data_IF_198343235020
#
_entry.id   IF_198343235020
#
_cell.length_a   1.000
_cell.length_b   1.000
_cell.length_c   1.000
_cell.angle_alpha   90.00
_cell.angle_beta   90.00
_cell.angle_gamma   90.00
#
_symmetry.space_group_name_H-M   'P 1'
#
loop_
_entity.id
_entity.type
_entity.pdbx_description
1 polymer ?
#
# COMPACT_ATOMS: atom_id res chain seq x y z
N UNK A 1 -29.72 29.80 -45.41
CA UNK A 1 -28.32 29.46 -46.43
C UNK A 1 -27.43 30.44 -45.95
N UNK A 2 -26.02 29.21 -45.72
CA UNK A 2 -24.83 29.85 -47.10
C UNK A 2 -24.01 28.85 -46.12
N UNK A 3 -23.03 27.67 -47.34
CA UNK A 3 -22.58 27.18 -47.13
C UNK A 3 -20.68 27.38 -47.24
N UNK A 4 -19.60 26.61 -47.07
CA UNK A 4 -18.20 26.32 -47.34
C UNK A 4 -17.56 27.00 -46.29
N UNK A 5 -16.43 27.29 -45.93
CA UNK A 5 -15.54 25.67 -46.13
C UNK A 5 -14.78 25.18 -45.02
N UNK A 6 -14.16 23.85 -45.60
CA UNK A 6 -13.38 22.87 -44.95
C UNK A 6 -12.04 22.87 -45.37
N UNK A 7 -10.98 23.05 -44.60
CA UNK A 7 -9.55 22.62 -44.65
C UNK A 7 -9.16 21.46 -43.83
N UNK A 8 -8.57 20.72 -43.67
CA UNK A 8 -7.95 19.65 -43.22
C UNK A 8 -6.72 20.00 -43.92
N UNK A 9 -5.58 19.88 -43.20
CA UNK A 9 -3.89 19.07 -43.26
C UNK A 9 -3.74 18.16 -42.31
N UNK A 10 -3.64 16.90 -42.79
CA UNK A 10 -2.65 16.39 -42.02
C UNK A 10 -1.35 16.75 -41.72
N UNK A 11 -0.77 16.17 -40.17
CA UNK A 11 0.75 15.44 -39.93
C UNK A 11 1.79 15.88 -40.76
N UNK A 12 2.92 15.93 -40.70
CA UNK A 12 4.78 15.58 -40.34
C UNK A 12 5.01 15.14 -39.14
N UNK A 13 5.58 13.94 -39.10
CA UNK A 13 6.27 13.26 -38.26
C UNK A 13 7.76 13.71 -38.13
N UNK A 14 8.17 14.38 -37.24
CA UNK A 14 9.98 13.77 -37.22
C UNK A 14 9.81 12.86 -36.08
N UNK A 15 10.30 11.54 -35.88
CA UNK A 15 11.82 10.93 -35.90
C UNK A 15 12.52 11.46 -35.11
N UNK A 16 13.04 11.10 -33.86
CA UNK A 16 13.94 9.97 -33.37
C UNK A 16 14.90 10.81 -32.38
N UNK A 17 15.72 10.23 -31.58
CA UNK A 17 16.30 8.68 -31.45
C UNK A 17 15.95 7.89 -30.43
N UNK A 18 15.05 7.00 -29.94
CA UNK A 18 15.78 5.41 -29.76
C UNK A 18 17.17 5.73 -28.73
N UNK A 19 17.01 5.02 -27.73
CA UNK A 19 18.41 4.14 -26.89
C UNK A 19 17.52 3.02 -26.65
N UNK A 20 16.90 1.90 -27.34
CA UNK A 20 17.79 0.90 -27.49
C UNK A 20 18.81 0.52 -25.56
N UNK A 21 18.09 -0.09 -24.99
CA UNK A 21 18.48 -0.94 -23.91
C UNK A 21 17.48 -1.90 -23.00
N UNK A 22 16.18 -1.94 -23.88
CA UNK A 22 15.59 -3.04 -23.08
C UNK A 22 15.16 -4.46 -24.08
N UNK A 23 16.24 -4.95 -24.49
CA UNK A 23 16.54 -5.96 -25.06
C UNK A 23 17.84 -6.47 -24.61
N UNK A 24 18.37 -6.32 -23.48
CA UNK A 24 19.77 -7.24 -23.12
C UNK A 24 19.56 -8.37 -21.84
N UNK A 25 18.26 -8.70 -21.95
CA UNK A 25 17.98 -9.50 -21.09
C UNK A 25 19.07 -10.92 -21.48
N UNK A 26 20.04 -11.28 -20.51
CA UNK A 26 20.22 -12.82 -20.50
C UNK A 26 21.35 -13.37 -21.51
N UNK A 27 21.71 -12.90 -22.17
CA UNK A 27 23.31 -13.50 -22.58
C UNK A 27 24.27 -12.55 -22.93
N UNK A 28 24.46 -12.08 -21.68
CA UNK A 28 25.85 -12.66 -20.87
C UNK A 28 25.98 -13.69 -20.08
N UNK A 29 24.78 -14.48 -20.41
CA UNK A 29 25.00 -15.62 -19.21
C UNK A 29 26.25 -16.18 -19.80
N UNK A 30 27.14 -16.40 -19.24
CA UNK A 30 27.83 -18.12 -18.58
C UNK A 30 28.83 -18.33 -20.63
N UNK A 31 30.11 -18.08 -20.90
CA UNK A 31 31.08 -18.19 -21.10
C UNK A 31 31.81 -17.15 -21.24
N UNK A 32 33.11 -16.79 -20.95
CA UNK A 32 34.01 -18.40 -20.37
C UNK A 32 35.14 -17.40 -19.77
N UNK A 33 35.43 -18.12 -18.18
CA UNK A 33 36.57 -18.32 -17.65
C UNK A 33 36.64 -19.39 -16.69
N UNK A 34 35.70 -20.62 -16.99
CA UNK A 34 35.77 -21.72 -16.21
C UNK A 34 37.39 -22.46 -17.45
N UNK A 35 38.17 -22.84 -15.87
CA UNK A 35 39.01 -23.41 -16.15
C UNK A 35 40.13 -22.70 -17.03
N UNK A 36 41.31 -22.21 -15.90
CA UNK A 36 42.92 -22.70 -15.83
C UNK A 36 43.81 -21.81 -14.89
N UNK A 37 44.34 -22.67 -14.30
CA UNK A 37 45.56 -22.14 -13.33
C UNK A 37 45.35 -22.26 -12.03
N UNK A 38 45.69 -23.30 -11.09
CA UNK A 38 45.67 -23.94 -10.04
C UNK A 38 46.75 -22.29 -9.40
N UNK A 39 46.98 -21.32 -9.06
CA UNK A 39 48.05 -20.78 -8.05
C UNK A 39 48.20 -20.18 -6.93
N UNK A 40 48.11 -20.69 -5.83
CA UNK A 40 48.28 -19.85 -4.43
C UNK A 40 48.79 -18.33 -4.77
N UNK A 41 48.12 -17.61 -4.24
CA UNK A 41 48.13 -15.89 -3.58
C UNK A 41 47.36 -15.54 -2.78
N UNK A 42 47.71 -15.02 -1.37
CA UNK A 42 46.85 -14.20 -1.09
C UNK A 42 47.04 -12.96 -1.11
N UNK A 43 45.85 -12.46 -2.21
CA UNK A 43 45.69 -11.12 -1.94
C UNK A 43 44.21 -10.89 -1.87
N UNK A 44 44.13 -10.24 -0.37
CA UNK A 44 43.19 -9.62 -0.18
C UNK A 44 42.62 -8.42 -1.00
N UNK A 45 41.50 -8.98 -2.29
CA UNK A 45 40.83 -8.00 -2.72
C UNK A 45 39.80 -6.97 -1.73
N UNK A 46 40.50 -5.60 -1.51
CA UNK A 46 39.72 -4.23 -0.58
C UNK A 46 38.75 -4.18 -1.89
N UNK A 47 38.03 -4.83 -1.61
CA UNK A 47 36.00 -4.21 -2.71
C UNK A 47 35.97 -2.90 -1.53
N UNK A 48 36.40 -1.83 -2.24
CA UNK A 48 35.62 -0.40 -2.12
C UNK A 48 34.43 -0.17 -2.99
N UNK A 49 33.44 0.09 -1.82
CA UNK A 49 32.13 0.21 -2.15
C UNK A 49 31.03 -0.60 -2.40
N UNK A 50 30.94 -1.36 -1.57
CA UNK A 50 29.06 -1.80 -1.52
C UNK A 50 28.59 -0.64 -0.80
N UNK A 51 27.51 -0.29 -1.89
CA UNK A 51 26.70 0.75 -1.31
C UNK A 51 25.68 -0.62 -0.49
N UNK A 52 25.89 -0.50 0.80
CA UNK A 52 25.28 -0.77 1.68
C UNK A 52 23.56 -0.21 1.61
N UNK A 53 22.51 -0.90 0.98
CA UNK A 53 21.17 -0.41 0.71
C UNK A 53 20.38 -0.69 2.37
N UNK A 54 20.31 -0.02 3.00
CA UNK A 54 19.72 0.30 4.74
C UNK A 54 18.31 0.62 4.63
N UNK A 55 17.37 -0.93 4.07
CA UNK A 55 16.31 -1.11 4.66
C UNK A 55 16.02 -0.50 6.00
N UNK A 56 15.43 0.71 6.50
CA UNK A 56 14.97 0.98 7.72
C UNK A 56 13.39 0.73 8.03
N UNK A 57 13.56 -0.50 8.69
CA UNK A 57 12.18 -0.67 9.29
C UNK A 57 11.43 0.28 10.03
N UNK A 58 10.15 0.03 9.59
CA UNK A 58 9.74 1.18 10.70
C UNK A 58 8.92 0.36 11.36
N UNK A 59 8.63 0.64 12.72
CA UNK A 59 7.82 0.02 13.70
C UNK A 59 6.44 0.74 13.50
N UNK A 60 5.31 0.21 13.07
CA UNK A 60 4.02 1.13 13.47
C UNK A 60 3.57 0.85 14.67
N UNK A 61 2.88 1.45 15.61
CA UNK A 61 1.91 1.41 16.34
C UNK A 61 0.32 1.16 16.77
N UNK A 62 -0.22 0.68 15.94
CA UNK A 62 -1.28 0.67 15.22
C UNK A 62 -2.57 1.37 16.49
N UNK A 63 -2.45 1.44 17.85
CA UNK A 63 -2.66 1.57 18.56
C UNK A 63 -3.01 3.74 18.99
N UNK A 64 -2.29 3.72 18.50
CA UNK A 64 -1.22 5.14 18.49
C UNK A 64 -1.99 5.95 17.73
N UNK A 65 -2.26 6.98 17.90
CA UNK A 65 -3.21 8.30 17.45
C UNK A 65 -2.34 8.99 16.54
N UNK A 66 -1.57 8.79 15.91
CA UNK A 66 -0.23 9.54 14.90
C UNK A 66 0.01 8.84 13.87
N UNK A 67 0.24 10.44 13.04
CA UNK A 67 0.26 9.73 11.27
C UNK A 67 1.96 9.09 10.84
N UNK A 68 2.01 8.08 10.30
CA UNK A 68 2.98 7.52 10.29
C UNK A 68 3.72 8.97 9.32
N UNK A 69 4.92 8.72 8.68
CA UNK A 69 5.62 9.24 7.59
C UNK A 69 5.27 9.36 6.18
N UNK A 70 4.37 7.76 5.95
CA UNK A 70 4.15 7.86 5.11
C UNK A 70 3.16 6.50 4.92
N UNK A 71 1.96 6.46 4.14
CA UNK A 71 0.91 5.68 4.26
C UNK A 71 1.68 4.32 3.55
N UNK A 72 1.34 3.39 3.85
CA UNK A 72 1.76 1.92 3.72
C UNK A 72 0.85 0.76 3.50
N UNK A 73 0.74 -0.02 2.43
CA UNK A 73 -0.48 -0.92 1.59
C UNK A 73 -1.19 -0.05 1.03
N UNK A 74 -2.58 -0.32 1.15
CA UNK A 74 -3.76 0.14 0.10
C UNK A 74 -4.68 -0.23 1.34
N UNK A 75 -5.66 1.24 1.71
CA UNK A 75 -7.26 1.03 2.33
C UNK A 75 -8.22 1.57 2.01
N UNK A 76 -9.05 0.69 1.31
CA UNK A 76 -10.04 1.42 0.92
C UNK A 76 -11.45 0.96 1.30
N UNK A 77 -12.75 2.40 1.36
CA UNK A 77 -14.49 1.65 1.14
C UNK A 77 -14.54 1.56 -0.49
N UNK A 78 -14.89 -0.37 -0.06
CA UNK A 78 -15.00 -0.98 -1.41
C UNK A 78 -16.48 -0.96 -1.90
N UNK A 79 -17.23 -0.74 -1.02
CA UNK A 79 -18.95 -0.51 -1.12
C UNK A 79 -19.62 -0.50 0.14
N UNK A 80 -20.69 0.59 0.21
CA UNK A 80 -21.73 0.62 1.43
C UNK A 80 -22.74 -0.31 1.04
N UNK A 81 -23.48 -0.61 2.08
CA UNK A 81 -24.56 -1.47 2.27
C UNK A 81 -25.54 -0.92 3.50
N UNK A 82 -26.96 -0.83 2.88
CA UNK A 82 -27.82 -0.40 3.87
C UNK A 82 -28.06 -0.91 4.97
N UNK A 83 -28.49 -0.31 5.98
CA UNK A 83 -28.37 -1.07 7.20
C UNK A 83 -29.81 -0.49 7.68
N UNK A 84 -30.52 -2.00 8.42
CA UNK A 84 -31.66 -1.52 8.75
C UNK A 84 -31.89 -1.19 9.74
N UNK A 85 -30.71 -0.66 10.40
CA UNK A 85 -31.05 -0.38 11.94
C UNK A 85 -30.68 1.78 11.60
N UNK A 86 -30.95 1.53 10.65
CA UNK A 86 -29.80 3.09 9.98
C UNK A 86 -28.95 3.68 10.75
N UNK A 87 -27.87 2.93 11.30
CA UNK A 87 -26.90 3.10 11.73
C UNK A 87 -25.73 3.33 10.66
N UNK A 88 -24.44 3.84 11.07
CA UNK A 88 -22.81 4.16 10.45
C UNK A 88 -22.31 2.98 10.99
N UNK A 89 -21.74 2.34 10.10
CA UNK A 89 -21.13 0.67 10.47
C UNK A 89 -19.76 1.03 9.71
N UNK A 90 -18.68 0.25 10.13
CA UNK A 90 -17.73 -0.07 9.59
C UNK A 90 -16.95 -1.12 10.03
N UNK A 91 -16.85 -2.14 8.56
CA UNK A 91 -16.57 -3.44 8.41
C UNK A 91 -15.60 -3.77 7.86
N UNK A 92 -14.68 -5.11 8.04
CA UNK A 92 -13.53 -5.23 7.52
C UNK A 92 -13.80 -6.11 6.89
N UNK A 93 -13.80 -6.05 5.11
CA UNK A 93 -14.20 -6.94 4.45
C UNK A 93 -13.59 -8.10 3.91
N UNK A 94 -11.90 -7.59 3.36
CA UNK A 94 -10.97 -8.53 3.10
C UNK A 94 -9.52 -7.96 3.72
N UNK A 95 -8.44 -8.48 3.76
CA UNK A 95 -7.45 -8.30 4.30
C UNK A 95 -6.48 -9.35 3.22
N UNK A 96 -5.74 -8.65 2.73
CA UNK A 96 -4.51 -9.49 1.23
C UNK A 96 -3.15 -9.08 1.90
N UNK A 97 -2.47 -9.90 1.89
CA UNK A 97 -0.96 -9.88 2.09
C UNK A 97 -0.62 -10.55 0.45
N UNK A 98 0.23 -9.72 -0.58
CA UNK A 98 0.77 -9.86 -1.83
C UNK A 98 1.28 -11.32 -2.07
N UNK A 99 2.12 -11.42 -1.42
CA UNK A 99 3.07 -12.88 -1.07
C UNK A 99 2.04 -13.86 -0.48
N UNK A 100 1.06 -13.99 0.66
CA UNK A 100 0.26 -14.91 1.11
C UNK A 100 -0.70 -15.16 0.62
N UNK A 101 -1.83 -13.97 0.23
CA UNK A 101 -3.46 -14.01 -0.13
C UNK A 101 -3.92 -13.51 1.24
N UNK A 102 -5.25 -14.47 1.46
CA UNK A 102 -5.97 -13.67 2.02
C UNK A 102 -5.78 -13.88 4.06
N UNK A 103 -5.28 -12.98 4.61
CA UNK A 103 -4.97 -13.00 5.98
C UNK A 103 -5.70 -12.59 7.30
N UNK A 104 -5.65 -12.82 8.14
CA UNK A 104 -6.24 -12.35 9.01
C UNK A 104 -5.99 -10.98 9.79
N UNK A 105 -6.65 -9.75 9.98
CA UNK A 105 -5.87 -8.36 10.36
C UNK A 105 -6.51 -7.69 11.52
N UNK A 106 -5.51 -7.29 11.96
CA UNK A 106 -6.65 -6.16 13.24
C UNK A 106 -6.30 -4.40 12.57
N UNK A 107 -7.16 -4.06 13.11
CA UNK A 107 -7.04 -2.03 12.43
C UNK A 107 -7.75 -1.85 13.77
N UNK A 108 -6.92 -0.03 13.78
CA UNK A 108 -7.65 0.87 14.53
C UNK A 108 -7.54 1.97 13.66
N UNK A 109 -8.65 2.26 13.76
CA UNK A 109 -9.28 4.02 13.44
C UNK A 109 -8.74 4.99 14.57
N UNK A 110 -8.79 6.38 14.43
CA UNK A 110 -8.52 7.44 14.74
C UNK A 110 -9.29 8.41 14.19
N UNK A 111 -9.98 9.01 14.54
CA UNK A 111 -11.12 10.11 13.98
C UNK A 111 -9.77 11.71 13.48
N UNK A 112 -10.41 11.75 12.29
CA UNK A 112 -9.53 12.99 11.66
C UNK A 112 -10.75 14.28 11.89
N UNK A 113 -9.96 15.26 12.91
CA UNK A 113 -10.73 16.19 13.18
C UNK A 113 -10.61 17.20 11.82
N UNK A 114 -11.57 17.98 11.38
CA UNK A 114 -12.15 19.35 10.21
C UNK A 114 -10.76 19.96 10.07
N UNK A 115 -10.00 20.44 11.15
CA UNK A 115 -8.73 21.39 10.79
C UNK A 115 -7.35 20.03 10.61
N UNK A 116 -7.77 18.50 9.99
CA UNK A 116 -6.86 17.76 10.13
C UNK A 116 -5.92 16.88 10.82
N UNK A 117 -6.02 17.04 12.33
CA UNK A 117 -5.69 16.25 13.24
C UNK A 117 -6.31 14.91 13.43
N UNK A 118 -5.26 14.39 13.80
CA UNK A 118 -5.78 12.85 14.27
C UNK A 118 -5.75 12.84 15.81
N UNK A 119 -7.32 12.59 16.28
CA UNK A 119 -7.97 12.85 17.34
C UNK A 119 -7.24 12.04 18.04
N UNK A 120 -6.17 12.03 19.62
CA UNK A 120 -6.11 11.10 20.71
C UNK A 120 -7.20 11.26 21.49
N UNK A 121 -7.86 10.11 21.59
CA UNK A 121 -9.34 9.83 21.88
C UNK A 121 -8.53 8.49 23.13
N UNK A 122 -7.77 8.73 23.53
CA UNK A 122 -6.83 7.18 24.34
C UNK A 122 -7.86 6.00 25.00
N UNK A 123 -9.29 6.66 24.60
CA UNK A 123 -10.23 5.77 25.66
C UNK A 123 -11.39 5.56 24.27
N UNK A 124 -11.40 6.69 23.05
CA UNK A 124 -12.38 5.99 22.20
C UNK A 124 -11.44 5.33 20.54
N UNK A 125 -10.61 4.73 20.63
CA UNK A 125 -9.97 4.27 19.88
C UNK A 125 -10.68 3.41 19.11
N UNK A 126 -11.11 2.99 18.25
CA UNK A 126 -11.82 1.83 17.46
C UNK A 126 -11.46 1.10 16.97
N UNK A 127 -11.28 -0.42 17.35
CA UNK A 127 -10.91 -1.83 17.23
C UNK A 127 -11.65 -2.73 16.18
N UNK A 128 -11.07 -2.85 15.13
CA UNK A 128 -11.69 -3.79 14.49
C UNK A 128 -11.00 -5.31 14.28
N UNK A 129 -11.57 -6.17 14.44
CA UNK A 129 -10.61 -8.01 13.65
C UNK A 129 -11.20 -8.54 12.95
N UNK A 130 -10.67 -9.53 11.91
CA UNK A 130 -11.44 -10.34 11.39
C UNK A 130 -11.56 -11.19 11.87
N UNK A 131 -12.96 -11.96 11.96
CA UNK A 131 -13.01 -13.58 12.66
C UNK A 131 -12.81 -13.40 14.17
N UNK A 132 -14.00 -11.58 14.69
CA UNK A 132 -13.78 -12.31 16.00
C UNK A 132 -15.48 -11.46 16.23
N UNK A 133 -15.33 -10.97 17.61
CA UNK A 133 -16.97 -10.75 17.78
C UNK A 133 -16.68 -8.80 17.06
N UNK A 134 -15.56 -8.49 17.25
CA UNK A 134 -15.35 -7.46 16.57
C UNK A 134 -15.23 -6.98 15.16
N UNK A 135 -15.68 -7.78 14.15
CA UNK A 135 -15.67 -7.70 12.83
C UNK A 135 -16.02 -6.36 12.00
N UNK A 136 -16.92 -5.71 13.05
CA UNK A 136 -17.51 -4.45 12.51
C UNK A 136 -17.63 -3.34 13.77
N UNK A 137 -17.99 -2.43 13.93
CA UNK A 137 -18.53 -1.48 14.99
C UNK A 137 -19.20 -0.01 14.80
N UNK A 138 -20.03 0.46 15.55
CA UNK A 138 -21.23 1.90 15.39
C UNK A 138 -19.99 2.67 15.67
N UNK A 139 -19.88 3.60 14.38
CA UNK A 139 -19.26 4.66 14.13
C UNK A 139 -19.96 6.02 13.66
N UNK A 140 -19.41 7.17 14.40
CA UNK A 140 -19.58 8.59 14.11
C UNK A 140 -19.20 8.57 12.16
N UNK A 141 -19.99 8.99 11.52
CA UNK A 141 -19.78 9.41 10.01
C UNK A 141 -18.40 10.69 9.89
N UNK A 142 -17.37 10.38 9.04
CA UNK A 142 -16.33 11.48 8.88
C UNK A 142 -15.06 10.95 8.59
N UNK A 143 -13.99 11.43 8.38
CA UNK A 143 -12.55 10.91 8.19
C UNK A 143 -11.96 10.06 9.04
N UNK A 144 -11.12 9.18 9.03
CA UNK A 144 -10.31 8.62 10.15
C UNK A 144 -9.24 7.93 9.09
N UNK A 145 -8.18 8.40 10.50
CA UNK A 145 -6.74 7.63 9.95
C UNK A 145 -7.03 6.23 10.58
N UNK A 146 -6.63 5.20 9.88
CA UNK A 146 -6.62 3.69 9.87
C UNK A 146 -5.04 3.44 10.09
N UNK A 147 -5.20 2.29 10.82
CA UNK A 147 -3.54 1.34 10.99
C UNK A 147 -4.40 -0.43 11.47
N UNK A 148 -3.59 -0.68 10.38
CA UNK A 148 -3.76 -2.32 10.25
C UNK A 148 -2.64 -2.76 10.27
N UNK A 149 -2.98 -3.88 10.82
CA UNK A 149 -1.34 -5.02 10.99
C UNK A 149 -2.41 -6.58 10.48
N UNK A 150 -1.44 -7.61 10.08
CA UNK A 150 -1.52 -8.56 9.90
C UNK A 150 -1.56 -9.43 11.17
N UNK A 151 -2.14 -10.52 10.95
CA UNK A 151 -2.80 -11.53 12.14
C UNK A 151 -2.03 -13.20 11.91
N UNK A 152 -1.78 -13.69 13.02
CA UNK A 152 -1.51 -15.19 12.42
C UNK A 152 -0.33 -15.64 11.28
N UNK A 153 0.15 -14.37 10.73
CA UNK A 153 1.22 -14.93 10.11
C UNK A 153 2.99 -14.72 10.80
N UNK A 154 3.92 -15.09 9.90
CA UNK A 154 4.95 -15.46 10.37
C UNK A 154 5.75 -13.97 10.76
N UNK A 155 5.60 -12.99 9.76
CA UNK A 155 6.14 -11.84 9.55
C UNK A 155 5.06 -10.59 9.39
N UNK A 156 4.66 -9.87 10.57
CA UNK A 156 4.11 -9.01 10.41
C UNK A 156 4.14 -7.96 9.27
N UNK A 157 2.97 -7.75 8.34
CA UNK A 157 3.17 -6.27 7.80
C UNK A 157 2.16 -5.52 8.21
N UNK A 158 2.18 -4.18 7.91
CA UNK A 158 1.56 -2.96 7.94
C UNK A 158 0.50 -2.29 6.83
N UNK A 159 -0.69 -2.08 7.06
CA UNK A 159 -1.19 -0.98 6.26
C UNK A 159 -1.63 0.40 6.76
N UNK A 160 -1.60 1.94 6.61
CA UNK A 160 -2.03 2.84 7.06
C UNK A 160 -2.75 3.41 5.87
N UNK A 161 -3.72 4.73 6.00
CA UNK A 161 -4.45 5.22 5.40
C UNK A 161 -5.37 6.00 5.58
N UNK A 162 -6.04 7.46 5.29
CA UNK A 162 -7.24 7.83 5.77
C UNK A 162 -8.44 7.01 4.94
N UNK A 163 -9.41 6.89 5.46
CA UNK A 163 -10.63 6.48 4.74
C UNK A 163 -12.11 7.41 5.44
N UNK A 164 -13.09 7.75 4.66
CA UNK A 164 -14.12 8.20 4.79
C UNK A 164 -15.28 7.90 4.87
N UNK A 165 -15.81 7.71 5.79
CA UNK A 165 -17.11 6.60 6.38
C UNK A 165 -18.80 7.33 5.76
N UNK A 166 -19.49 6.72 5.38
CA UNK A 166 -20.93 7.28 5.01
C UNK A 166 -21.79 6.97 6.04
N UNK A 167 -22.58 7.70 6.31
CA UNK A 167 -23.78 8.04 7.38
C UNK A 167 -24.85 6.81 6.87
N UNK A 168 -25.10 6.34 7.88
CA UNK A 168 -26.59 5.91 8.08
C UNK A 168 -25.83 4.21 7.15
N UNK A 169 -24.88 3.72 6.68
CA UNK A 169 -25.26 2.82 6.21
C UNK A 169 -23.45 1.57 6.65
N UNK A 170 -23.48 0.51 6.42
CA UNK A 170 -22.14 -0.02 6.60
C UNK A 170 -21.16 0.01 5.63
N UNK A 171 -20.09 0.31 6.12
CA UNK A 171 -18.89 0.74 5.14
C UNK A 171 -17.91 -0.25 5.07
N UNK A 172 -17.78 -1.55 4.07
CA UNK A 172 -17.07 -2.56 3.93
C UNK A 172 -15.65 -2.11 3.39
N UNK A 173 -14.11 -2.53 4.18
CA UNK A 173 -13.20 -1.83 3.91
C UNK A 173 -12.55 -3.12 3.64
N UNK A 174 -11.52 -2.97 2.82
CA UNK A 174 -10.70 -4.02 1.82
C UNK A 174 -9.18 -3.53 2.07
N UNK A 175 -8.32 -4.07 2.49
CA UNK A 175 -7.02 -3.65 3.06
C UNK A 175 -6.23 -4.51 2.61
N UNK A 176 -5.15 -4.02 1.45
CA UNK A 176 -3.72 -4.76 0.87
C UNK A 176 -2.78 -3.97 1.55
N UNK A 177 -2.05 -5.24 2.18
CA UNK A 177 -0.22 -5.27 2.48
C UNK A 177 0.74 -4.61 2.10
N UNK A 178 1.65 -4.15 2.01
CA UNK A 178 3.01 -4.22 1.31
C UNK A 178 4.03 -5.27 2.15
#
# INVERSE_FOLDING_TARGET
MNKFALIIPALIVLTGCKSNDITRAVKDGINGAVNGVSSSTNQSITSSNQSSYTTTQTKVYPHKATKEPRDYGQIQVIKTAANPKKQTRVAINKCLHPRVGQVKCSAYMHEISPEGWVVDAQSNRIWLETRSNNYDKVVPSGTYYMKVKTKGVAKESYATGDINIVPFVTNYVDITFE
#
